data_IF_245212194474
#
_entry.id   IF_245212194474
#
_cell.length_a   1.000
_cell.length_b   1.000
_cell.length_c   1.000
_cell.angle_alpha   90.00
_cell.angle_beta   90.00
_cell.angle_gamma   90.00
#
_symmetry.space_group_name_H-M   'P 1'
#
loop_
_entity.id
_entity.type
_entity.pdbx_description
1 polymer ?
#
# COMPACT_ATOMS: atom_id res chain seq x y z
N UNK A 1 56.74 21.76 -12.65
CA UNK A 1 57.23 23.29 -12.18
C UNK A 1 55.49 23.62 -12.08
N UNK A 2 55.60 24.00 -10.79
CA UNK A 2 55.63 25.63 -10.48
C UNK A 2 54.92 27.01 -10.83
N UNK A 3 54.12 27.39 -10.29
CA UNK A 3 53.57 28.40 -10.19
C UNK A 3 51.75 28.78 -9.77
N UNK A 4 51.85 29.13 -8.01
CA UNK A 4 52.63 30.43 -7.02
C UNK A 4 51.99 31.59 -7.92
N UNK A 5 50.87 32.39 -7.21
CA UNK A 5 50.17 33.07 -6.41
C UNK A 5 51.13 34.43 -6.66
N UNK A 6 50.62 35.75 -6.85
CA UNK A 6 49.39 36.08 -5.81
C UNK A 6 48.62 37.57 -6.21
N UNK A 7 47.46 37.88 -5.20
CA UNK A 7 46.73 38.90 -4.17
C UNK A 7 46.29 39.74 -4.98
N UNK A 8 44.90 39.90 -4.60
CA UNK A 8 44.62 40.95 -3.58
C UNK A 8 43.56 41.04 -3.19
N UNK A 9 42.44 40.62 -2.36
CA UNK A 9 41.64 41.52 -1.55
C UNK A 9 40.46 42.27 -1.63
N UNK A 10 39.58 42.15 -1.69
CA UNK A 10 38.38 42.93 -1.07
C UNK A 10 37.22 42.19 -0.30
N UNK A 11 37.54 42.68 1.13
CA UNK A 11 36.66 42.40 2.44
C UNK A 11 35.23 43.04 1.84
N UNK A 12 34.34 42.71 2.36
CA UNK A 12 32.91 43.12 2.87
C UNK A 12 32.03 42.19 3.36
N UNK A 13 31.64 43.42 4.74
CA UNK A 13 31.04 42.32 5.54
C UNK A 13 29.25 42.15 5.03
N UNK A 14 28.21 41.28 5.54
CA UNK A 14 27.06 41.54 6.46
C UNK A 14 26.11 42.40 5.65
N UNK A 15 24.67 41.69 5.17
CA UNK A 15 23.52 41.65 5.74
C UNK A 15 22.62 40.36 5.12
N UNK A 16 21.79 39.77 5.61
CA UNK A 16 20.23 39.19 5.66
C UNK A 16 19.29 40.18 5.27
N UNK A 17 18.41 40.36 4.75
CA UNK A 17 17.07 40.78 4.98
C UNK A 17 16.19 40.16 3.55
N UNK A 18 15.24 39.61 3.46
CA UNK A 18 14.34 39.63 3.92
C UNK A 18 12.90 39.62 3.08
N UNK A 19 12.48 38.56 3.13
CA UNK A 19 11.25 38.27 1.68
C UNK A 19 9.89 39.48 2.38
N UNK A 20 9.64 40.26 1.56
CA UNK A 20 8.37 41.11 1.96
C UNK A 20 7.08 40.26 1.09
N UNK A 21 6.05 39.95 1.95
CA UNK A 21 4.92 39.23 1.75
C UNK A 21 4.09 40.69 1.82
N UNK A 22 3.47 41.17 0.77
CA UNK A 22 2.74 41.90 0.86
C UNK A 22 1.06 41.53 1.17
N UNK A 23 0.51 42.15 2.08
CA UNK A 23 -0.94 41.81 2.83
C UNK A 23 -1.80 42.94 1.68
N UNK A 24 -2.56 41.96 1.01
CA UNK A 24 -3.78 42.44 0.05
C UNK A 24 -4.94 42.55 1.48
N UNK A 25 -5.03 43.78 1.72
CA UNK A 25 -6.64 43.75 2.09
C UNK A 25 -7.92 44.52 1.55
N UNK A 26 -8.90 44.13 1.06
CA UNK A 26 -10.59 44.33 0.56
C UNK A 26 -11.41 43.77 1.13
N UNK A 27 -12.23 43.84 1.66
CA UNK A 27 -13.49 43.79 2.72
C UNK A 27 -14.60 43.21 1.88
N UNK A 28 -14.88 42.15 2.05
CA UNK A 28 -16.25 41.67 1.94
C UNK A 28 -17.50 41.13 3.18
N UNK A 29 -18.28 41.40 3.54
CA UNK A 29 -19.02 41.13 4.57
C UNK A 29 -20.02 40.24 4.04
N UNK A 30 -20.31 39.02 4.74
CA UNK A 30 -21.67 38.67 5.17
C UNK A 30 -21.72 36.73 5.78
N UNK A 31 -22.17 36.84 6.82
CA UNK A 31 -21.43 35.61 7.22
C UNK A 31 -22.96 34.54 7.52
N UNK A 32 -22.65 33.00 7.48
CA UNK A 32 -23.46 32.28 7.99
C UNK A 32 -22.60 31.54 9.08
N UNK A 33 -23.83 31.23 9.91
CA UNK A 33 -23.16 30.32 11.30
C UNK A 33 -22.37 29.23 10.85
N UNK A 34 -21.08 28.61 11.23
CA UNK A 34 -20.64 27.04 10.47
C UNK A 34 -20.15 27.19 12.08
N UNK A 35 -20.80 25.73 13.38
CA UNK A 35 -20.60 25.63 14.47
C UNK A 35 -19.01 24.47 14.31
N UNK A 36 -18.21 25.52 14.74
CA UNK A 36 -16.80 25.35 14.64
C UNK A 36 -16.33 24.57 16.47
N UNK A 37 -16.57 23.05 16.09
CA UNK A 37 -16.21 22.25 17.48
C UNK A 37 -14.94 22.83 17.82
N UNK A 38 -14.63 23.01 19.13
CA UNK A 38 -13.24 23.78 19.71
C UNK A 38 -11.93 22.86 19.87
N UNK A 39 -11.44 23.62 18.46
CA UNK A 39 -10.17 23.66 19.04
C UNK A 39 -9.41 24.37 20.31
N UNK A 40 -9.28 24.01 21.36
CA UNK A 40 -8.91 24.46 22.37
C UNK A 40 -7.62 25.21 22.06
N UNK A 41 -7.91 26.96 21.72
CA UNK A 41 -6.79 27.71 22.21
C UNK A 41 -6.19 27.43 23.33
N UNK A 42 -4.92 26.53 22.85
CA UNK A 42 -3.46 26.37 23.91
C UNK A 42 -2.51 26.80 22.78
N UNK A 43 -2.04 27.83 23.30
CA UNK A 43 -0.50 28.69 22.46
C UNK A 43 0.92 27.86 23.00
N UNK A 44 0.61 26.56 23.35
CA UNK A 44 1.78 25.45 23.49
C UNK A 44 3.31 26.23 22.66
N UNK A 45 3.91 26.22 23.69
CA UNK A 45 5.28 26.48 23.20
C UNK A 45 5.73 24.93 22.75
N UNK A 46 5.84 24.88 21.07
CA UNK A 46 6.45 23.90 20.27
C UNK A 46 7.49 23.22 21.22
N UNK A 47 7.45 21.99 21.53
CA UNK A 47 8.77 21.04 22.50
C UNK A 47 9.11 20.03 21.28
N UNK A 48 10.29 20.43 20.36
CA UNK A 48 10.54 19.38 19.55
C UNK A 48 10.59 17.71 20.25
N UNK A 49 10.26 17.10 19.13
CA UNK A 49 10.42 15.74 19.53
C UNK A 49 12.23 15.29 20.24
N UNK A 50 12.31 14.66 21.05
CA UNK A 50 13.02 13.69 21.18
C UNK A 50 12.94 12.31 22.11
N UNK A 51 15.00 12.25 22.58
CA UNK A 51 14.49 10.49 23.55
C UNK A 51 13.79 10.34 24.76
N UNK A 52 13.88 12.19 25.34
CA UNK A 52 12.82 12.19 26.56
C UNK A 52 11.44 12.66 26.10
N UNK A 53 11.08 13.17 24.91
CA UNK A 53 9.65 13.41 24.37
C UNK A 53 9.53 13.32 23.54
N UNK A 54 8.70 11.66 23.22
CA UNK A 54 9.18 10.87 22.19
C UNK A 54 7.40 11.40 21.73
N UNK A 55 7.43 10.47 19.92
CA UNK A 55 6.38 10.91 19.48
C UNK A 55 5.20 9.98 19.77
N UNK A 56 4.02 10.50 19.25
CA UNK A 56 2.65 9.45 19.41
C UNK A 56 3.22 8.38 18.67
N UNK A 57 2.38 7.29 18.93
CA UNK A 57 2.44 5.99 18.53
C UNK A 57 1.96 5.79 17.27
N UNK A 58 3.14 5.23 16.05
CA UNK A 58 3.12 5.52 14.47
C UNK A 58 3.40 6.78 13.75
N UNK A 59 4.10 7.52 15.07
CA UNK A 59 5.18 8.50 14.41
C UNK A 59 6.49 8.35 14.60
N UNK A 60 7.54 8.55 13.99
CA UNK A 60 9.18 9.10 14.44
C UNK A 60 9.87 10.42 14.43
N UNK A 61 10.79 10.61 15.62
CA UNK A 61 11.10 11.62 15.86
C UNK A 61 12.54 12.26 14.33
N UNK A 62 11.92 12.78 13.70
CA UNK A 62 12.73 13.53 12.66
C UNK A 62 13.22 15.08 12.83
N UNK A 63 14.52 14.80 12.85
CA UNK A 63 14.46 16.37 12.74
C UNK A 63 13.91 17.53 14.52
N UNK A 64 13.26 16.89 15.17
CA UNK A 64 12.50 17.44 16.21
C UNK A 64 11.06 17.53 16.01
N UNK A 65 10.78 16.91 14.57
CA UNK A 65 9.26 16.85 14.64
C UNK A 65 9.15 15.44 14.45
N UNK A 66 7.70 15.07 14.53
CA UNK A 66 7.02 14.28 14.61
C UNK A 66 6.52 13.78 13.30
N UNK A 67 6.54 13.05 12.75
CA UNK A 67 6.70 12.55 10.87
C UNK A 67 5.87 11.37 11.15
N UNK A 68 5.01 11.13 10.68
CA UNK A 68 4.18 9.64 10.49
C UNK A 68 4.95 8.61 9.72
N UNK A 69 5.09 7.22 10.12
CA UNK A 69 6.09 6.12 10.18
C UNK A 69 6.71 5.65 11.30
N UNK A 70 7.46 5.27 10.95
CA UNK A 70 8.61 4.52 12.24
C UNK A 70 10.14 4.59 11.10
N UNK A 71 11.00 4.37 12.39
CA UNK A 71 12.72 3.99 12.08
C UNK A 71 12.67 2.56 12.89
N UNK A 72 11.99 1.71 13.50
CA UNK A 72 11.87 0.50 14.47
C UNK A 72 10.44 0.06 14.71
N UNK A 73 10.47 -1.24 14.93
CA UNK A 73 9.33 -1.63 15.91
C UNK A 73 8.50 -0.83 17.22
N UNK A 74 9.94 -0.24 17.70
CA UNK A 74 9.39 0.60 18.82
C UNK A 74 8.43 1.85 19.04
N UNK A 75 8.42 2.31 17.32
CA UNK A 75 7.83 3.43 16.86
C UNK A 75 6.19 2.89 16.78
N UNK A 76 6.30 1.76 16.61
CA UNK A 76 4.55 1.44 16.09
C UNK A 76 3.91 0.72 17.62
N UNK A 77 2.51 0.79 16.81
CA UNK A 77 1.70 0.09 18.43
C UNK A 77 2.05 -1.53 18.47
N UNK A 78 1.94 -2.07 20.03
CA UNK A 78 1.90 -3.53 20.18
C UNK A 78 1.64 -4.35 18.99
N UNK A 79 0.49 -4.39 17.92
CA UNK A 79 0.02 -5.25 17.31
C UNK A 79 0.95 -5.00 16.07
N UNK A 80 1.55 -4.00 15.73
CA UNK A 80 2.47 -3.40 14.17
C UNK A 80 3.71 -3.87 14.52
N UNK A 81 4.33 -3.78 13.23
CA UNK A 81 5.73 -4.01 12.92
C UNK A 81 6.39 -2.33 12.10
N UNK A 82 7.25 -2.58 12.16
CA UNK A 82 8.25 -1.38 11.19
C UNK A 82 8.91 -1.79 10.06
N UNK A 83 7.70 -1.67 8.68
CA UNK A 83 8.25 -2.12 7.25
C UNK A 83 9.56 -1.28 6.78
N UNK A 84 10.65 -1.48 7.54
CA UNK A 84 12.01 -0.73 7.44
C UNK A 84 12.84 -0.69 6.18
N UNK A 85 12.21 -1.61 5.38
CA UNK A 85 12.67 -2.43 4.52
C UNK A 85 11.88 -1.48 2.73
N UNK A 86 10.52 -1.46 3.14
CA UNK A 86 9.68 -0.36 1.95
C UNK A 86 9.58 0.79 2.48
N UNK A 87 8.47 1.15 2.93
CA UNK A 87 7.78 2.03 3.24
C UNK A 87 8.26 3.15 4.43
N UNK A 88 8.74 2.35 5.38
CA UNK A 88 9.16 2.78 6.67
C UNK A 88 8.12 3.72 7.32
N UNK A 89 6.39 2.40 7.49
CA UNK A 89 5.06 2.95 7.77
C UNK A 89 5.13 1.66 8.74
N UNK A 90 4.56 1.90 9.76
CA UNK A 90 3.55 1.09 10.99
C UNK A 90 2.57 0.11 10.15
N UNK A 91 2.82 -1.26 9.84
CA UNK A 91 1.70 -2.35 9.54
C UNK A 91 1.40 -3.14 10.68
N UNK A 92 0.24 -3.49 10.30
CA UNK A 92 -0.53 -4.93 11.23
C UNK A 92 0.72 -5.98 10.96
N UNK A 93 0.83 -6.76 12.10
CA UNK A 93 1.19 -7.61 12.40
C UNK A 93 1.05 -9.16 11.53
N UNK A 94 -0.72 -8.84 11.89
CA UNK A 94 -1.49 -9.52 11.72
C UNK A 94 -2.51 -8.97 10.36
N UNK A 95 -3.03 -9.30 9.26
CA UNK A 95 -3.50 -9.24 8.55
C UNK A 95 -5.16 -9.51 8.39
N UNK A 96 -6.03 -7.89 8.68
CA UNK A 96 -7.36 -8.34 8.96
C UNK A 96 -8.07 -8.98 8.25
N UNK A 97 -8.52 -9.84 8.10
CA UNK A 97 -9.85 -11.02 7.18
C UNK A 97 -11.40 -10.24 7.62
N UNK A 98 -12.43 -10.42 6.74
CA UNK A 98 -13.65 -10.05 7.22
C UNK A 98 -14.77 -10.87 5.92
N UNK A 99 -15.97 -10.81 6.40
CA UNK A 99 -17.08 -11.21 5.75
C UNK A 99 -17.66 -10.52 5.35
N UNK A 100 -18.20 -9.13 6.23
CA UNK A 100 -18.59 -8.06 5.81
C UNK A 100 -17.85 -6.81 5.98
N UNK A 101 -19.10 -5.69 5.45
CA UNK A 101 -18.23 -4.49 6.16
C UNK A 101 -17.70 -3.78 7.92
N UNK A 102 -18.81 -4.68 8.46
CA UNK A 102 -19.20 -5.06 9.92
C UNK A 102 -17.88 -5.37 10.55
N UNK A 103 -16.92 -6.14 10.15
CA UNK A 103 -15.97 -6.90 10.93
C UNK A 103 -14.61 -5.98 10.43
N UNK A 104 -14.66 -4.82 9.45
CA UNK A 104 -13.79 -3.99 9.19
C UNK A 104 -13.69 -2.57 10.24
N UNK A 105 -12.84 -1.48 10.45
CA UNK A 105 -12.76 -0.30 10.82
C UNK A 105 -13.44 0.45 10.13
N UNK A 106 -13.81 1.20 11.21
CA UNK A 106 -15.22 2.37 10.09
C UNK A 106 -14.60 3.71 9.23
N UNK A 107 -13.24 3.16 8.78
CA UNK A 107 -13.04 3.82 7.64
C UNK A 107 -12.33 2.84 6.26
N UNK A 108 -12.90 1.43 6.17
CA UNK A 108 -12.70 0.55 6.20
C UNK A 108 -13.48 -0.59 5.36
N UNK A 109 -13.26 -0.89 4.31
CA UNK A 109 -14.27 -1.91 3.50
C UNK A 109 -13.96 -3.34 3.83
N UNK A 110 -15.10 -4.50 3.29
CA UNK A 110 -14.60 -5.64 3.36
C UNK A 110 -14.13 -5.83 1.61
N UNK A 111 -13.37 -6.24 0.97
CA UNK A 111 -12.73 -6.41 -0.11
C UNK A 111 -12.38 -7.79 -0.22
N UNK A 112 -13.01 -8.73 -1.11
CA UNK A 112 -12.55 -10.35 -1.74
C UNK A 112 -11.97 -11.05 0.23
N UNK A 113 -12.50 -10.59 1.28
CA UNK A 113 -12.35 -11.29 2.37
C UNK A 113 -11.53 -10.43 3.51
N UNK A 114 -11.29 -9.33 3.02
CA UNK A 114 -9.79 -8.78 3.61
C UNK A 114 -10.11 -7.16 3.77
N UNK A 115 -9.89 -6.45 4.43
CA UNK A 115 -10.13 -5.36 4.89
C UNK A 115 -9.33 -4.42 4.13
N UNK A 116 -10.11 -3.80 3.62
CA UNK A 116 -9.04 -2.35 2.61
C UNK A 116 -9.67 -1.35 2.96
N UNK A 117 -9.19 -0.38 2.86
CA UNK A 117 -9.15 1.26 2.98
C UNK A 117 -10.33 1.59 1.76
N UNK A 118 -10.85 2.22 1.64
CA UNK A 118 -12.39 2.44 1.28
C UNK A 118 -11.37 3.33 0.05
N UNK A 119 -11.54 3.20 -1.50
CA UNK A 119 -10.87 3.79 -2.30
C UNK A 119 -11.56 5.25 -2.35
N UNK A 120 -10.81 6.19 -2.30
CA UNK A 120 -10.71 7.45 -2.38
C UNK A 120 -11.44 7.75 -3.76
N UNK A 121 -13.05 8.71 -3.67
CA UNK A 121 -13.43 9.17 -5.06
C UNK A 121 -12.42 9.63 -5.83
N UNK A 122 -11.51 10.29 -5.78
CA UNK A 122 -10.43 11.19 -6.68
C UNK A 122 -9.37 9.56 -7.46
N UNK A 123 -9.34 8.69 -6.72
CA UNK A 123 -8.79 7.93 -7.77
C UNK A 123 -9.46 6.70 -8.17
N UNK A 124 -10.56 7.12 -9.44
CA UNK A 124 -10.57 6.80 -9.80
C UNK A 124 -10.43 6.97 -11.39
N UNK A 125 -10.27 5.87 -12.65
CA UNK A 125 -9.68 6.30 -13.97
C UNK A 125 -8.45 5.56 -13.56
N UNK A 126 -7.92 4.28 -13.05
CA UNK A 126 -6.49 3.11 -13.21
C UNK A 126 -6.81 2.60 -14.56
N UNK A 127 -5.76 2.14 -14.67
CA UNK A 127 -5.72 1.41 -16.16
C UNK A 127 -5.66 -0.58 -15.42
N UNK A 128 -6.75 -0.63 -15.80
CA UNK A 128 -7.46 -2.19 -15.74
C UNK A 128 -6.16 -3.24 -16.46
N UNK A 129 -5.70 -2.42 -17.98
CA UNK A 129 -5.19 -3.29 -18.60
C UNK A 129 -3.46 -3.51 -18.49
N UNK A 130 -3.09 -3.24 -17.51
CA UNK A 130 -1.56 -2.67 -17.17
C UNK A 130 -1.15 -3.03 -15.72
N UNK A 131 -1.62 -4.64 -14.90
CA UNK A 131 -1.00 -4.78 -13.54
C UNK A 131 0.11 -3.92 -13.05
N UNK A 132 0.94 -3.72 -13.58
CA UNK A 132 2.09 -3.47 -13.36
C UNK A 132 2.08 -1.83 -13.16
N UNK A 133 1.86 -1.13 -14.20
CA UNK A 133 1.87 0.43 -14.40
C UNK A 133 0.46 0.55 -14.16
N UNK A 134 -0.11 0.38 -13.58
CA UNK A 134 -2.09 0.64 -13.24
C UNK A 134 -2.32 1.93 -12.55
N UNK A 135 -1.43 2.45 -12.02
CA UNK A 135 -1.68 4.37 -11.92
C UNK A 135 -2.36 4.36 -10.45
N UNK A 136 -2.45 2.92 -10.08
CA UNK A 136 -2.28 3.07 -8.26
C UNK A 136 -1.19 2.88 -7.66
N UNK A 137 -1.49 3.58 -6.42
CA UNK A 137 -0.16 3.53 -5.54
C UNK A 137 0.18 2.63 -5.03
N UNK A 138 1.70 2.62 -4.80
CA UNK A 138 2.37 1.30 -4.09
C UNK A 138 1.46 0.31 -3.80
N UNK A 139 0.47 0.55 -2.61
CA UNK A 139 0.24 -0.42 -1.57
C UNK A 139 -1.52 -0.31 -2.12
N UNK A 140 -1.63 -0.21 -3.43
CA UNK A 140 -2.73 -0.70 -3.93
C UNK A 140 -3.06 -1.50 -5.62
N UNK A 141 -4.12 -2.10 -5.77
CA UNK A 141 -4.31 -2.66 -7.39
C UNK A 141 -5.25 -2.09 -7.98
N UNK A 142 -5.21 -1.84 -9.55
CA UNK A 142 -6.56 -1.31 -10.32
C UNK A 142 -7.75 -2.51 -10.22
N UNK A 143 -8.47 -2.60 -9.46
CA UNK A 143 -9.80 -3.75 -9.73
C UNK A 143 -11.07 -2.85 -10.46
N UNK A 144 -12.05 -3.50 -10.81
CA UNK A 144 -13.12 -3.36 -11.32
C UNK A 144 -13.80 -2.54 -10.60
N UNK A 145 -14.51 -1.17 -10.94
CA UNK A 145 -15.64 -0.73 -10.09
C UNK A 145 -16.86 -1.64 -10.15
N UNK A 146 -17.56 -2.00 -8.85
CA UNK A 146 -18.71 -2.59 -8.45
C UNK A 146 -20.02 -2.56 -9.34
N UNK A 147 -19.81 -0.99 -9.15
CA UNK A 147 -20.84 -0.48 -9.82
C UNK A 147 -21.14 -0.03 -11.50
N UNK A 148 -19.65 -0.32 -11.69
CA UNK A 148 -19.43 0.45 -13.15
C UNK A 148 -18.21 -0.60 -13.28
N UNK A 149 -18.18 -1.50 -14.20
CA UNK A 149 -17.11 -2.43 -14.28
C UNK A 149 -15.79 -1.87 -15.62
N UNK A 150 -16.37 -0.77 -16.14
CA UNK A 150 -16.08 -0.07 -17.11
C UNK A 150 -14.51 1.00 -16.89
N UNK A 151 -14.97 0.82 -15.23
CA UNK A 151 -14.38 1.86 -14.98
C UNK A 151 -13.05 1.08 -13.49
N UNK A 152 -11.85 1.58 -14.01
CA UNK A 152 -10.85 0.84 -12.56
C UNK A 152 -11.01 1.83 -11.28
N UNK A 153 -10.37 0.90 -10.45
CA UNK A 153 -10.34 1.85 -8.87
C UNK A 153 -9.63 1.20 -8.63
N UNK A 154 -8.61 2.05 -7.69
CA UNK A 154 -7.47 1.73 -6.88
C UNK A 154 -8.35 1.08 -5.55
N UNK A 155 -8.04 -0.13 -5.14
CA UNK A 155 -8.01 -0.75 -3.63
C UNK A 155 -6.87 -0.74 -2.91
N UNK A 156 -6.81 -0.31 -1.98
CA UNK A 156 -5.50 -0.36 -0.75
C UNK A 156 -5.75 -2.12 -0.51
N UNK A 157 -4.72 -2.50 -0.72
CA UNK A 157 -4.03 -3.83 -0.42
C UNK A 157 -3.35 -4.34 1.04
N UNK A 158 -4.13 -5.18 1.55
CA UNK A 158 -3.15 -5.12 3.34
C UNK A 158 -1.98 -5.81 3.19
N UNK A 159 -0.83 -5.26 3.50
CA UNK A 159 0.17 -4.90 3.72
C UNK A 159 0.97 -7.04 4.05
N UNK A 160 1.30 -6.97 3.44
CA UNK A 160 1.83 -8.44 4.41
C UNK A 160 2.18 -8.33 6.03
N UNK A 161 1.99 -9.93 6.39
CA UNK A 161 2.84 -9.83 7.61
C UNK A 161 4.25 -9.80 8.00
N UNK A 162 4.82 -9.62 8.81
CA UNK A 162 6.10 -9.44 9.51
C UNK A 162 7.02 -10.48 8.50
N UNK A 163 5.77 -11.46 8.05
CA UNK A 163 6.43 -13.03 8.35
C UNK A 163 6.68 -12.90 6.06
N UNK A 164 6.14 -12.34 5.67
CA UNK A 164 5.69 -12.00 4.94
C UNK A 164 4.39 -12.76 4.01
N UNK A 165 3.78 -13.21 4.80
CA UNK A 165 2.51 -14.17 4.61
C UNK A 165 1.16 -13.22 4.71
N UNK A 166 0.39 -13.99 3.94
CA UNK A 166 -1.24 -13.60 3.51
C UNK A 166 -1.77 -14.55 4.32
N UNK A 167 -2.91 -14.29 5.20
CA UNK A 167 -4.22 -15.05 5.35
C UNK A 167 -4.90 -15.89 3.89
N UNK A 168 -5.29 -17.02 3.77
CA UNK A 168 -5.95 -17.75 2.84
C UNK A 168 -7.18 -16.76 2.38
N UNK A 169 -7.71 -16.32 3.47
CA UNK A 169 -8.96 -15.92 3.03
C UNK A 169 -10.19 -16.63 2.56
N UNK A 170 -11.13 -16.05 1.39
CA UNK A 170 -12.13 -16.88 1.11
C UNK A 170 -11.96 -16.99 -0.44
N UNK A 171 -10.29 -16.28 -0.82
CA UNK A 171 -10.35 -16.24 -2.09
C UNK A 171 -8.38 -16.68 -2.38
N UNK A 172 -7.75 -17.25 -1.46
CA UNK A 172 -6.66 -17.25 -1.11
C UNK A 172 -6.20 -15.99 -1.84
N UNK A 173 -4.71 -15.53 -1.14
CA UNK A 173 -3.80 -14.53 -0.84
C UNK A 173 -2.50 -14.98 -0.83
N UNK A 174 -1.73 -14.64 -2.01
CA UNK A 174 -0.20 -14.49 -1.49
C UNK A 174 1.09 -13.25 -1.36
N UNK A 175 1.80 -12.78 -0.54
CA UNK A 175 2.40 -11.88 -0.29
C UNK A 175 3.30 -11.34 -1.90
N UNK A 176 3.07 -10.25 -2.23
CA UNK A 176 3.91 -9.64 -3.08
C UNK A 176 5.11 -9.40 -2.45
N UNK A 177 6.31 -10.47 -2.60
CA UNK A 177 7.69 -10.33 -2.67
C UNK A 177 7.95 -10.00 -3.83
N UNK A 178 7.54 -9.29 -3.67
CA UNK A 178 8.69 -8.79 -5.60
C UNK A 178 7.99 -9.37 -7.17
N UNK A 179 6.61 -9.71 -6.74
CA UNK A 179 6.36 -10.21 -8.22
C UNK A 179 5.97 -9.03 -8.91
N UNK A 180 5.20 -8.27 -8.26
CA UNK A 180 4.75 -6.87 -9.24
C UNK A 180 5.81 -5.86 -8.22
N UNK A 181 6.86 -5.55 -9.14
CA UNK A 181 7.94 -4.54 -9.30
C UNK A 181 7.83 -3.25 -8.88
N UNK A 182 6.52 -2.61 -8.86
CA UNK A 182 5.97 -1.07 -8.88
C UNK A 182 5.15 -1.28 -7.62
N UNK A 183 5.01 -2.08 -6.78
CA UNK A 183 4.12 -2.70 -5.66
C UNK A 183 4.79 -2.89 -4.33
N UNK A 184 4.25 -2.34 -3.22
CA UNK A 184 4.64 -2.66 -2.00
C UNK A 184 4.77 -4.20 -1.83
N UNK A 185 5.29 -4.75 -0.36
CA UNK A 185 4.94 -6.04 0.23
C UNK A 185 3.29 -6.01 0.60
N UNK A 186 1.94 -5.97 -0.54
CA UNK A 186 1.20 -6.72 -0.32
C UNK A 186 0.67 -7.57 -0.79
N UNK A 187 -0.89 -8.22 -0.01
CA UNK A 187 -1.56 -9.49 -0.40
C UNK A 187 -1.90 -9.56 -1.72
N UNK A 188 -1.90 -10.01 -2.48
CA UNK A 188 -2.53 -10.26 -3.71
C UNK A 188 -3.41 -11.29 -4.04
N UNK A 189 -4.43 -10.83 -3.05
CA UNK A 189 -5.63 -11.59 -3.81
C UNK A 189 -6.29 -12.54 -4.22
N UNK A 190 -6.65 -13.69 -4.23
CA UNK A 190 -6.73 -14.54 -5.28
C UNK A 190 -5.54 -15.39 -5.81
N UNK A 191 -4.75 -14.77 -6.09
CA UNK A 191 -3.27 -15.41 -6.28
C UNK A 191 -2.46 -15.60 -5.06
N UNK A 192 -1.58 -17.01 -6.03
CA UNK A 192 -1.08 -18.18 -5.39
C UNK A 192 0.41 -18.49 -5.62
N UNK A 193 0.73 -19.01 -4.85
CA UNK A 193 2.37 -19.70 -5.51
C UNK A 193 2.59 -21.29 -5.32
N UNK A 194 1.89 -21.57 -4.60
CA UNK A 194 1.07 -22.99 -4.31
C UNK A 194 -0.11 -23.74 -3.80
N UNK A 195 -0.68 -24.50 -3.32
CA UNK A 195 -1.22 -24.84 -2.94
C UNK A 195 -1.49 -24.56 -1.26
N UNK A 196 -0.85 -24.27 -0.29
CA UNK A 196 -1.14 -23.65 0.84
C UNK A 196 -2.07 -22.07 0.95
N UNK A 197 -1.44 -21.30 -0.46
CA UNK A 197 -2.18 -19.99 -0.41
C UNK A 197 -3.51 -19.76 -0.85
N UNK A 198 -4.17 -21.36 -1.20
CA UNK A 198 -5.54 -21.14 -1.43
C UNK A 198 -6.32 -21.94 -0.40
N UNK A 199 -7.98 -21.79 -0.50
CA UNK A 199 -8.75 -21.92 0.61
C UNK A 199 -8.97 -23.76 -0.10
N UNK A 200 -9.23 -24.68 1.55
CA UNK A 200 -8.93 -25.91 1.49
C UNK A 200 -10.29 -26.10 0.59
N UNK A 201 -9.12 -27.10 -0.36
CA UNK A 201 -9.83 -27.75 -1.28
C UNK A 201 -9.76 -27.32 -2.94
N UNK A 202 -9.19 -26.08 -2.79
CA UNK A 202 -9.00 -25.27 -3.98
C UNK A 202 -7.47 -25.57 -4.67
N UNK A 203 -7.56 -25.62 -5.66
CA UNK A 203 -5.74 -25.85 -6.16
C UNK A 203 -5.22 -24.34 -6.90
N UNK A 204 -3.97 -23.96 -6.73
CA UNK A 204 -3.39 -23.20 -7.06
C UNK A 204 -2.77 -23.67 -9.03
N UNK A 205 -3.57 -23.05 -9.57
CA UNK A 205 -3.40 -23.02 -10.96
C UNK A 205 -2.86 -22.39 -11.63
N UNK A 206 -1.68 -22.61 -12.57
CA UNK A 206 -1.19 -21.70 -12.95
C UNK A 206 -1.05 -22.09 -14.84
N UNK A 207 -1.09 -20.59 -15.71
CA UNK A 207 -1.09 -20.84 -17.04
C UNK A 207 0.21 -20.45 -17.62
N UNK A 208 0.86 -20.94 -18.51
CA UNK A 208 2.23 -20.26 -19.29
C UNK A 208 3.27 -20.50 -18.15
N UNK A 209 3.66 -21.59 -17.40
CA UNK A 209 4.29 -22.08 -16.41
C UNK A 209 5.02 -20.46 -15.47
N UNK A 210 3.44 -19.57 -15.20
CA UNK A 210 3.95 -18.59 -14.52
C UNK A 210 4.08 -19.38 -12.83
N UNK A 211 4.97 -18.41 -12.42
CA UNK A 211 5.02 -18.58 -10.88
C UNK A 211 4.10 -18.19 -9.99
N UNK A 212 3.15 -17.15 -10.51
CA UNK A 212 2.13 -16.94 -9.35
C UNK A 212 1.15 -18.08 -10.75
N UNK A 213 0.20 -18.57 -9.84
CA UNK A 213 -0.93 -18.89 -9.86
C UNK A 213 -2.06 -18.49 -9.72
N UNK A 214 -3.21 -18.92 -10.14
CA UNK A 214 -4.74 -18.46 -9.24
C UNK A 214 -5.27 -19.16 -8.25
N UNK A 215 -5.92 -19.06 -7.70
CA UNK A 215 -6.78 -19.85 -6.66
C UNK A 215 -7.95 -20.72 -7.17
N UNK A 216 -8.53 -21.81 -7.41
CA UNK A 216 -9.48 -22.27 -8.51
C UNK A 216 -9.80 -23.57 -7.78
N UNK A 217 -11.04 -24.00 -8.08
CA UNK A 217 -11.26 -25.06 -7.61
C UNK A 217 -10.73 -26.25 -8.53
N UNK A 218 -10.03 -25.60 -9.86
CA UNK A 218 -9.03 -26.77 -10.29
C UNK A 218 -10.16 -27.83 -11.35
N UNK A 219 -10.78 -27.13 -11.40
CA UNK A 219 -12.16 -28.36 -11.87
C UNK A 219 -12.11 -28.43 -13.67
N UNK A 220 -13.06 -29.00 -14.19
CA UNK A 220 -12.98 -29.03 -15.56
C UNK A 220 -13.16 -27.85 -16.40
N UNK A 221 -12.10 -27.53 -17.34
CA UNK A 221 -11.99 -26.00 -17.66
C UNK A 221 -11.14 -25.28 -17.09
N UNK A 222 -10.96 -25.56 -15.78
CA UNK A 222 -9.46 -24.66 -15.49
C UNK A 222 -8.20 -24.74 -15.96
N UNK A 223 -7.14 -23.20 -15.77
CA UNK A 223 -6.51 -23.27 -16.90
C UNK A 223 -5.16 -23.82 -16.00
N UNK A 224 -4.25 -24.54 -16.61
CA UNK A 224 -2.95 -25.33 -16.27
C UNK A 224 -1.96 -25.38 -16.60
N UNK A 225 -0.98 -25.29 -15.88
CA UNK A 225 0.60 -25.44 -16.66
C UNK A 225 1.00 -27.06 -16.47
N UNK A 226 0.55 -27.55 -15.57
CA UNK A 226 0.70 -29.16 -15.77
C UNK A 226 -0.95 -29.40 -14.85
N UNK A 227 -0.82 -31.26 -14.66
CA UNK A 227 -1.57 -31.96 -14.56
C UNK A 227 -2.41 -32.05 -12.87
N UNK A 228 -0.82 -31.44 -11.84
CA UNK A 228 -1.07 -31.02 -10.76
C UNK A 228 -2.06 -29.67 -10.30
N UNK A 229 -1.77 -28.88 -11.60
CA UNK A 229 -2.78 -28.03 -11.06
C UNK A 229 -4.54 -28.43 -11.45
N UNK A 230 -4.97 -29.54 -11.53
CA UNK A 230 -5.91 -30.02 -12.18
C UNK A 230 -7.02 -31.03 -11.17
N UNK A 231 -7.61 -30.99 -10.72
CA UNK A 231 -8.48 -32.09 -9.41
C UNK A 231 -8.53 -33.42 -10.18
N UNK A 232 -8.60 -33.83 -11.60
CA UNK A 232 -8.40 -34.60 -12.27
C UNK A 232 -7.05 -35.25 -12.63
N UNK A 233 -5.59 -34.62 -12.24
CA UNK A 233 -4.58 -35.21 -12.70
C UNK A 233 -4.24 -34.87 -13.90
N UNK A 234 -5.17 -33.90 -14.89
CA UNK A 234 -5.09 -34.24 -16.40
C UNK A 234 -5.14 -32.63 -16.84
N UNK A 235 -3.99 -32.12 -17.24
CA UNK A 235 -4.08 -30.82 -17.83
C UNK A 235 -3.73 -31.18 -19.64
N UNK A 236 -4.53 -30.62 -20.22
CA UNK A 236 -4.95 -30.82 -21.70
C UNK A 236 -4.28 -29.60 -22.28
N UNK A 237 -2.63 -29.90 -22.36
CA UNK A 237 -1.89 -28.54 -22.54
C UNK A 237 -2.61 -28.30 -24.08
N UNK A 238 -2.31 -26.80 -24.79
CA UNK A 238 -2.71 -26.26 -25.80
C UNK A 238 -1.62 -26.18 -26.15
N UNK A 239 -0.93 -26.78 -28.16
CA UNK A 239 0.51 -26.31 -28.18
C UNK A 239 0.87 -24.79 -28.49
N UNK A 240 2.33 -24.86 -27.82
CA UNK A 240 3.04 -23.36 -28.26
C UNK A 240 2.25 -22.61 -27.19
N UNK A 241 1.01 -22.58 -25.99
CA UNK A 241 0.84 -21.63 -25.09
C UNK A 241 1.33 -22.03 -23.59
N UNK A 242 2.32 -22.93 -23.54
CA UNK A 242 2.86 -23.52 -22.04
C UNK A 242 1.69 -24.18 -21.22
N UNK A 243 0.57 -24.00 -21.50
CA UNK A 243 -0.21 -24.51 -20.85
C UNK A 243 -1.89 -25.08 -21.46
N UNK A 244 -2.72 -25.04 -20.56
CA UNK A 244 -3.61 -25.49 -21.00
C UNK A 244 -5.12 -25.71 -20.38
N UNK A 245 -5.86 -26.65 -20.38
CA UNK A 245 -7.08 -26.71 -19.50
C UNK A 245 -7.10 -28.14 -18.64
N UNK A 246 -7.78 -27.68 -17.63
CA UNK A 246 -7.94 -29.42 -16.74
C UNK A 246 -8.90 -30.30 -17.55
N UNK A 247 -9.20 -31.25 -18.01
CA UNK A 247 -9.73 -32.49 -18.47
C UNK A 247 -9.82 -33.19 -17.68
#
# INVERSE_FOLDING_TARGET
>A
MRSIIPMTLCVCLSAILGCNASLGSEAGSSGETGESSEAGEDGGEYVPCSADNACPDGQFCFNGLCAVGCLSDADCGDDQYCATDTDMLCHNNEVPTCVSDSDCASSQVCVNGFCSAAPDAQDSGCNLDDYINDGCPSNAVCLEDIDDPEVGVCYEMPACSVDGACPVGLEGAVCNDGYLPSKDAICLIGLCETVSDCPAQWSCVHFNQSVLGTCSDGGFGSPCATGADCQSGNCTELPGLGGGFCG
#
